data_IF_579496190136
#
_entry.id   IF_579496190136
#
_cell.length_a   1.000
_cell.length_b   1.000
_cell.length_c   1.000
_cell.angle_alpha   90.00
_cell.angle_beta   90.00
_cell.angle_gamma   90.00
#
_symmetry.space_group_name_H-M   'P 1'
#
loop_
_entity.id
_entity.type
_entity.pdbx_description
1 polymer ?
#
# COMPACT_ATOMS: atom_id res chain seq x y z
N UNK A 1 -108.45 46.16 -26.20
CA UNK A 1 -107.85 46.59 -25.01
C UNK A 1 -106.59 45.36 -24.33
N UNK A 2 -105.61 45.66 -24.62
CA UNK A 2 -104.58 44.42 -24.05
C UNK A 2 -103.47 45.16 -22.90
N UNK A 3 -103.81 44.69 -21.73
CA UNK A 3 -102.56 45.05 -20.67
C UNK A 3 -101.39 44.24 -20.41
N UNK A 4 -100.25 45.07 -20.86
CA UNK A 4 -98.84 44.77 -21.27
C UNK A 4 -98.46 44.23 -19.61
N UNK A 5 -98.27 43.28 -18.87
CA UNK A 5 -97.36 43.63 -17.78
C UNK A 5 -96.14 44.36 -17.34
N UNK A 6 -95.51 44.76 -17.11
CA UNK A 6 -94.36 45.26 -16.70
C UNK A 6 -93.83 44.58 -15.78
N UNK A 7 -92.72 43.93 -16.40
CA UNK A 7 -91.82 43.05 -15.39
C UNK A 7 -90.81 44.00 -14.72
N UNK A 8 -91.40 43.80 -12.90
CA UNK A 8 -90.38 44.89 -11.84
C UNK A 8 -89.27 43.81 -12.20
N UNK A 9 -88.17 44.92 -12.51
CA UNK A 9 -86.56 44.88 -12.13
C UNK A 9 -86.31 44.94 -10.81
N UNK A 10 -86.67 43.89 -9.54
CA UNK A 10 -85.93 44.19 -8.28
C UNK A 10 -84.60 44.58 -8.71
N UNK A 11 -84.16 45.79 -8.35
CA UNK A 11 -82.89 46.47 -7.85
C UNK A 11 -82.53 46.08 -6.49
N UNK A 12 -81.82 44.78 -6.98
CA UNK A 12 -81.03 44.50 -5.67
C UNK A 12 -80.31 45.46 -4.90
N UNK A 13 -80.42 45.80 -3.29
CA UNK A 13 -79.81 46.38 -2.64
C UNK A 13 -78.52 46.82 -2.85
N UNK A 14 -77.63 47.59 -3.26
CA UNK A 14 -76.30 47.90 -3.11
C UNK A 14 -75.31 47.22 -2.18
N UNK A 15 -76.05 46.89 -0.87
CA UNK A 15 -75.74 45.84 0.21
C UNK A 15 -75.59 44.42 -0.04
N UNK A 16 -77.03 44.10 -0.76
CA UNK A 16 -77.03 42.85 -1.02
C UNK A 16 -76.04 42.72 -2.57
N UNK A 17 -75.62 43.66 -2.98
CA UNK A 17 -74.63 43.04 -4.33
C UNK A 17 -72.89 43.12 -3.52
N UNK A 18 -72.55 44.00 -2.69
CA UNK A 18 -71.54 43.83 -2.27
C UNK A 18 -71.19 42.66 -1.52
N UNK A 19 -72.64 42.35 -0.70
CA UNK A 19 -72.30 41.03 -0.18
C UNK A 19 -72.15 40.07 -0.80
N UNK A 20 -73.02 39.55 -2.39
CA UNK A 20 -72.54 38.89 -3.37
C UNK A 20 -71.11 38.77 -4.15
N UNK A 21 -70.70 39.69 -3.91
CA UNK A 21 -69.19 39.90 -4.46
C UNK A 21 -68.57 39.80 -3.51
N UNK A 22 -68.22 39.78 -2.26
CA UNK A 22 -67.54 39.54 -0.93
C UNK A 22 -67.50 38.07 -0.97
N UNK A 23 -68.47 37.61 -1.12
CA UNK A 23 -69.10 35.75 -0.67
C UNK A 23 -68.12 35.63 -2.32
N UNK A 24 -68.33 35.92 -3.32
CA UNK A 24 -67.83 35.33 -4.82
C UNK A 24 -66.06 35.43 -4.48
N UNK A 25 -65.68 36.80 -4.14
CA UNK A 25 -64.32 36.95 -3.90
C UNK A 25 -63.77 35.91 -3.14
N UNK A 26 -64.50 35.57 -1.90
CA UNK A 26 -63.80 34.77 -0.51
C UNK A 26 -63.98 33.38 -1.52
N UNK A 27 -65.21 33.05 -1.94
CA UNK A 27 -65.09 31.66 -2.44
C UNK A 27 -63.83 31.30 -3.20
N UNK A 28 -63.52 32.22 -4.18
CA UNK A 28 -62.52 32.38 -5.27
C UNK A 28 -60.99 32.16 -4.33
N UNK A 29 -60.87 33.01 -3.99
CA UNK A 29 -59.95 32.71 -3.01
C UNK A 29 -59.64 31.50 -2.04
N UNK A 30 -60.60 30.87 -1.72
CA UNK A 30 -60.63 29.73 -0.84
C UNK A 30 -60.51 28.30 -1.96
N UNK A 31 -61.28 28.89 -3.02
CA UNK A 31 -60.94 27.77 -3.99
C UNK A 31 -59.42 27.75 -4.89
N UNK A 32 -58.66 28.92 -4.84
CA UNK A 32 -57.45 29.44 -5.09
C UNK A 32 -56.60 28.52 -4.36
N UNK A 33 -56.33 28.83 -2.71
CA UNK A 33 -56.44 28.18 -1.58
C UNK A 33 -56.14 26.54 -1.53
N UNK A 34 -57.67 25.97 -1.94
CA UNK A 34 -57.58 24.46 -2.20
C UNK A 34 -56.67 24.18 -3.15
N UNK A 35 -56.31 24.87 -4.32
CA UNK A 35 -56.02 24.13 -5.82
C UNK A 35 -54.33 24.42 -4.99
N UNK A 36 -53.78 25.48 -4.51
CA UNK A 36 -52.86 25.64 -4.05
C UNK A 36 -51.85 24.40 -3.35
N UNK A 37 -52.75 24.40 -2.06
CA UNK A 37 -52.67 23.22 -1.10
C UNK A 37 -52.84 21.77 -1.99
N UNK A 38 -53.90 21.63 -2.90
CA UNK A 38 -54.01 20.36 -3.56
C UNK A 38 -52.09 19.91 -4.31
N UNK A 39 -51.81 21.07 -4.99
CA UNK A 39 -50.50 20.95 -5.51
C UNK A 39 -49.20 21.31 -4.86
N UNK A 40 -49.46 21.78 -3.49
CA UNK A 40 -48.55 21.54 -2.45
C UNK A 40 -47.35 20.51 -2.68
N UNK A 41 -47.08 19.49 -2.81
CA UNK A 41 -46.98 18.23 -2.85
C UNK A 41 -45.72 17.77 -4.03
N UNK A 42 -46.11 18.52 -5.15
CA UNK A 42 -45.12 18.18 -6.04
C UNK A 42 -43.93 18.40 -6.37
N UNK A 43 -43.48 17.29 -6.58
CA UNK A 43 -41.79 17.83 -6.08
C UNK A 43 -40.89 17.39 -7.11
N UNK A 44 -39.81 17.58 -7.41
CA UNK A 44 -38.69 17.17 -9.03
C UNK A 44 -37.66 16.54 -8.19
N UNK A 45 -37.66 15.17 -7.85
CA UNK A 45 -36.90 14.61 -7.50
C UNK A 45 -35.31 14.64 -8.48
N UNK A 46 -34.10 14.88 -8.22
CA UNK A 46 -32.70 14.66 -8.48
C UNK A 46 -32.36 13.39 -9.10
N UNK A 47 -31.89 13.03 -9.90
CA UNK A 47 -31.01 11.91 -10.50
C UNK A 47 -29.90 11.25 -8.97
N UNK A 48 -29.78 11.99 -8.32
CA UNK A 48 -28.62 11.52 -7.29
C UNK A 48 -29.60 11.34 -6.01
N UNK A 49 -30.88 11.45 -5.85
CA UNK A 49 -31.99 11.17 -5.01
C UNK A 49 -33.10 10.16 -5.02
N UNK A 50 -33.79 10.45 -4.28
CA UNK A 50 -34.84 9.03 -5.12
C UNK A 50 -35.97 9.42 -3.52
N UNK A 51 -37.11 8.83 -3.32
CA UNK A 51 -37.92 9.83 -2.92
C UNK A 51 -39.11 8.42 -2.38
N UNK A 52 -38.84 8.36 -0.79
CA UNK A 52 -39.82 7.50 -0.43
C UNK A 52 -41.04 8.36 0.29
N UNK A 53 -42.21 7.62 -0.30
CA UNK A 53 -43.19 7.79 0.38
C UNK A 53 -44.31 7.29 1.25
N UNK A 54 -44.60 8.10 2.08
CA UNK A 54 -45.29 7.36 3.23
C UNK A 54 -46.93 7.83 3.45
N UNK A 55 -47.61 7.09 3.21
CA UNK A 55 -48.95 7.41 3.35
C UNK A 55 -49.56 6.79 4.65
N UNK A 56 -49.75 8.01 5.57
CA UNK A 56 -50.34 8.51 7.16
C UNK A 56 -49.44 7.19 7.47
N UNK A 57 -48.17 7.41 7.44
CA UNK A 57 -46.53 6.60 8.04
C UNK A 57 -46.20 5.48 8.06
N UNK A 58 -47.24 4.71 6.72
CA UNK A 58 -47.02 3.53 6.23
C UNK A 58 -46.22 3.58 4.88
N UNK A 59 -45.02 2.75 4.63
CA UNK A 59 -44.56 2.95 3.23
C UNK A 59 -45.56 2.16 2.30
N UNK A 60 -45.71 3.44 1.31
CA UNK A 60 -46.84 3.27 0.35
C UNK A 60 -45.45 2.97 -1.41
N UNK A 61 -44.94 3.57 -1.66
CA UNK A 61 -43.82 3.78 -3.19
C UNK A 61 -43.14 4.56 -2.79
N UNK A 62 -42.08 3.94 -3.46
CA UNK A 62 -40.28 4.62 -3.62
C UNK A 62 -40.73 5.17 -5.17
N UNK A 63 -40.01 6.15 -5.16
CA UNK A 63 -39.70 6.69 -6.48
C UNK A 63 -38.19 7.31 -6.60
N UNK A 64 -37.79 6.66 -7.93
CA UNK A 64 -36.16 7.33 -8.51
C UNK A 64 -36.32 8.82 -8.89
N UNK A 65 -35.27 9.22 -9.41
CA UNK A 65 -35.65 10.73 -10.05
C UNK A 65 -36.87 10.36 -11.23
N UNK A 66 -37.01 12.14 -11.10
CA UNK A 66 -37.86 12.74 -11.95
C UNK A 66 -38.92 13.84 -11.24
N UNK A 67 -40.59 13.56 -12.06
CA UNK A 67 -41.46 14.23 -11.07
C UNK A 67 -42.18 13.19 -10.37
N UNK A 68 -43.12 13.57 -8.59
CA UNK A 68 -43.03 13.43 -7.63
C UNK A 68 -44.28 13.98 -8.39
N UNK A 69 -45.74 13.33 -7.74
CA UNK A 69 -46.95 13.42 -7.59
C UNK A 69 -47.40 13.21 -5.92
N UNK A 70 -47.38 13.83 -4.97
CA UNK A 70 -48.05 13.21 -3.88
C UNK A 70 -49.03 13.88 -3.29
N UNK A 71 -49.94 13.50 -2.28
CA UNK A 71 -51.19 13.81 -1.89
C UNK A 71 -50.35 15.33 -1.07
N UNK A 72 -50.69 16.21 -0.40
CA UNK A 72 -50.25 17.11 0.23
C UNK A 72 -50.35 16.73 1.60
N UNK A 73 -49.71 17.17 2.99
CA UNK A 73 -49.64 16.72 3.95
C UNK A 73 -51.19 17.23 4.47
N UNK A 74 -52.04 16.24 5.48
CA UNK A 74 -50.86 15.23 6.18
C UNK A 74 -51.06 14.11 5.19
N UNK A 75 -51.68 13.37 4.16
CA UNK A 75 -52.31 12.35 3.76
C UNK A 75 -50.77 11.87 3.31
N UNK A 76 -49.73 12.16 2.78
CA UNK A 76 -48.73 11.42 2.41
C UNK A 76 -47.32 12.41 2.96
N UNK A 77 -46.34 11.89 2.93
CA UNK A 77 -44.98 12.73 3.62
C UNK A 77 -43.81 12.12 2.16
N UNK A 78 -43.13 12.74 1.78
CA UNK A 78 -42.08 12.93 1.02
C UNK A 78 -41.06 12.58 2.08
N UNK A 79 -40.18 11.40 1.57
CA UNK A 79 -38.78 11.64 2.44
C UNK A 79 -37.74 11.35 1.38
N UNK A 80 -37.04 12.33 0.99
CA UNK A 80 -35.78 12.78 -0.03
C UNK A 80 -34.46 11.75 0.64
N UNK A 81 -33.74 10.61 -0.07
CA UNK A 81 -33.16 9.83 0.32
C UNK A 81 -32.11 10.38 -0.83
N UNK A 82 -30.65 9.09 -0.21
CA UNK A 82 -29.61 9.42 -1.85
C UNK A 82 -30.19 8.18 -2.75
N UNK A 83 -29.69 8.25 -4.07
CA UNK A 83 -29.98 7.46 -4.92
C UNK A 83 -29.54 6.15 -4.55
N UNK A 84 -29.55 4.60 -5.02
CA UNK A 84 -28.87 3.79 -4.87
C UNK A 84 -27.43 3.36 -5.11
N UNK A 85 -27.59 4.05 -5.94
CA UNK A 85 -25.96 4.24 -6.01
C UNK A 85 -24.88 4.79 -5.66
N UNK A 86 -25.77 6.20 -4.83
CA UNK A 86 -24.70 7.24 -4.28
C UNK A 86 -24.04 6.81 -3.22
N UNK A 87 -22.66 6.80 -3.41
CA UNK A 87 -21.51 6.70 -2.36
C UNK A 87 -21.88 8.13 -1.29
N UNK A 88 -21.89 7.23 0.46
CA UNK A 88 -22.20 8.54 1.18
C UNK A 88 -20.70 8.36 2.12
N UNK A 89 -20.13 8.96 2.41
CA UNK A 89 -18.78 9.23 3.25
C UNK A 89 -19.42 9.74 4.48
N UNK A 90 -18.54 8.68 5.81
CA UNK A 90 -18.92 9.35 6.92
C UNK A 90 -17.66 9.26 7.47
N UNK A 91 -17.27 9.91 8.78
CA UNK A 91 -15.96 9.79 9.26
C UNK A 91 -16.27 10.00 10.39
N UNK A 92 -15.62 8.69 11.20
CA UNK A 92 -15.36 8.07 12.59
C UNK A 92 -15.00 8.99 13.57
N UNK A 93 -15.71 10.22 14.53
CA UNK A 93 -15.15 10.98 15.20
C UNK A 93 -14.74 10.30 16.44
N UNK A 94 -15.89 8.93 16.77
CA UNK A 94 -15.97 8.19 18.15
C UNK A 94 -14.19 7.32 18.39
N UNK A 95 -13.39 7.49 17.34
CA UNK A 95 -12.36 6.55 17.24
C UNK A 95 -11.46 8.05 17.09
N UNK A 96 -11.36 9.09 16.59
CA UNK A 96 -10.68 10.29 17.43
C UNK A 96 -10.48 9.99 18.11
N UNK A 97 -8.76 11.16 18.69
CA UNK A 97 -8.85 11.83 19.67
C UNK A 97 -9.33 13.02 19.90
N UNK A 98 -10.04 12.94 21.43
CA UNK A 98 -11.32 14.10 21.19
C UNK A 98 -10.28 15.86 21.42
N UNK A 99 -11.10 16.65 21.38
CA UNK A 99 -10.09 18.05 21.26
C UNK A 99 -9.45 18.14 23.02
N UNK A 100 -10.45 18.40 23.63
CA UNK A 100 -9.65 18.07 25.08
C UNK A 100 -8.74 17.33 25.56
N UNK A 101 -8.21 15.75 24.68
CA UNK A 101 -7.46 15.30 24.78
C UNK A 101 -6.11 15.57 24.22
N UNK A 102 -6.39 16.04 23.33
CA UNK A 102 -5.52 16.87 22.15
C UNK A 102 -4.60 18.14 23.03
N UNK A 103 -5.71 18.67 23.49
CA UNK A 103 -5.37 20.28 24.04
C UNK A 103 -4.16 19.60 25.60
N UNK A 104 -4.79 18.95 26.04
CA UNK A 104 -4.02 17.76 27.55
C UNK A 104 -2.74 17.18 26.90
N UNK A 105 -2.39 16.87 25.81
CA UNK A 105 -1.61 16.21 25.61
C UNK A 105 -0.52 17.17 25.14
N UNK A 106 -0.78 18.14 24.50
CA UNK A 106 0.42 19.45 24.45
C UNK A 106 1.30 20.18 25.70
N UNK A 107 -0.06 20.05 26.57
CA UNK A 107 -0.03 20.62 28.23
C UNK A 107 0.98 19.64 28.80
N UNK A 108 0.92 18.45 28.92
CA UNK A 108 1.46 17.14 29.28
C UNK A 108 3.11 17.15 29.67
N UNK A 109 3.37 17.58 30.76
CA UNK A 109 4.66 17.49 30.89
C UNK A 109 4.78 16.05 32.10
N UNK A 110 6.07 15.36 31.90
CA UNK A 110 6.25 14.34 32.84
C UNK A 110 6.01 14.40 34.14
N UNK A 111 5.19 15.56 34.76
CA UNK A 111 5.30 15.83 35.84
C UNK A 111 3.59 15.99 36.35
N UNK A 112 3.14 16.15 35.48
CA UNK A 112 1.27 15.81 35.54
C UNK A 112 0.38 15.18 34.40
N UNK A 113 0.10 13.72 35.20
CA UNK A 113 -0.45 12.72 34.36
C UNK A 113 -1.87 13.11 33.83
N UNK A 114 -1.60 12.74 32.79
CA UNK A 114 -3.59 13.28 32.01
C UNK A 114 -4.43 11.94 32.89
N UNK A 115 -5.59 12.75 33.32
CA UNK A 115 -6.91 12.14 33.43
C UNK A 115 -7.05 10.52 33.19
N UNK A 116 -7.56 9.47 33.85
CA UNK A 116 -8.05 8.20 32.97
C UNK A 116 -8.92 8.43 31.89
N UNK A 117 -9.95 9.49 31.98
CA UNK A 117 -10.32 9.80 31.04
C UNK A 117 -10.36 9.81 29.49
N UNK A 118 -8.91 11.04 29.87
CA UNK A 118 -8.49 11.74 28.68
C UNK A 118 -7.38 10.97 28.20
N UNK A 119 -6.31 9.99 28.66
CA UNK A 119 -5.43 9.24 28.88
C UNK A 119 -6.35 8.11 27.71
N UNK A 120 -7.03 7.13 27.78
CA UNK A 120 -7.83 6.17 26.40
C UNK A 120 -8.32 6.87 25.92
N UNK A 121 -8.57 8.21 25.40
CA UNK A 121 -9.64 8.93 24.59
C UNK A 121 -8.95 8.75 23.17
N UNK A 122 -9.15 7.71 22.05
CA UNK A 122 -9.54 7.84 20.69
C UNK A 122 -7.89 6.89 20.60
N UNK A 123 -6.97 6.17 21.64
CA UNK A 123 -6.33 5.26 21.56
C UNK A 123 -7.19 3.49 21.49
N UNK A 124 -6.58 2.79 20.60
CA UNK A 124 -6.90 0.98 20.66
C UNK A 124 -6.13 0.51 21.32
N UNK A 125 -6.02 -0.57 21.87
CA UNK A 125 -5.02 -1.37 22.37
C UNK A 125 -5.02 -2.39 20.96
N UNK A 126 -3.80 -2.75 20.59
CA UNK A 126 -3.12 -4.19 20.01
C UNK A 126 -3.02 -5.40 20.52
N UNK A 127 -3.55 -6.45 19.81
CA UNK A 127 -2.90 -7.67 20.48
C UNK A 127 -1.80 -8.46 21.01
N UNK A 128 -0.83 -7.10 20.48
CA UNK A 128 0.47 -7.23 21.04
C UNK A 128 0.84 -5.91 22.40
N UNK A 129 -0.18 -6.05 22.71
CA UNK A 129 0.11 -4.44 24.02
C UNK A 129 0.26 -3.11 23.72
N UNK A 130 0.49 -3.21 22.14
CA UNK A 130 0.48 -1.88 21.45
C UNK A 130 -0.33 -0.90 21.41
N UNK A 131 -0.25 0.29 21.43
CA UNK A 131 -1.24 1.74 21.77
C UNK A 131 -1.19 1.93 20.21
N UNK A 132 -2.64 2.65 19.36
CA UNK A 132 -2.63 2.66 18.15
C UNK A 132 -3.78 3.80 18.50
N UNK A 133 -3.52 4.94 17.29
CA UNK A 133 -4.51 5.77 16.78
C UNK A 133 -5.10 5.28 15.19
N UNK A 134 -6.84 5.19 15.27
CA UNK A 134 -7.18 5.28 13.80
C UNK A 134 -8.05 6.26 13.48
N UNK A 135 -7.49 6.71 12.57
CA UNK A 135 -9.01 7.82 11.20
C UNK A 135 -9.75 6.94 10.59
N UNK A 136 -10.81 6.28 10.29
CA UNK A 136 -11.43 5.71 10.21
C UNK A 136 -12.30 6.58 9.20
N UNK A 137 -12.43 6.29 7.74
CA UNK A 137 -13.53 6.91 6.86
C UNK A 137 -14.77 5.97 5.99
N UNK A 138 -15.71 5.52 6.75
CA UNK A 138 -16.71 4.52 5.80
C UNK A 138 -17.62 5.26 4.52
N UNK A 139 -17.34 4.66 3.34
CA UNK A 139 -18.18 4.92 2.53
C UNK A 139 -19.42 3.91 2.66
N UNK A 140 -20.52 4.31 2.57
CA UNK A 140 -21.65 3.35 2.66
C UNK A 140 -22.81 3.87 1.42
N UNK A 141 -23.41 3.47 1.12
CA UNK A 141 -24.68 3.58 0.19
C UNK A 141 -26.11 2.79 1.06
N UNK A 142 -27.33 3.28 0.72
CA UNK A 142 -28.36 3.10 1.42
C UNK A 142 -28.75 2.06 0.35
N UNK A 143 -29.14 1.07 0.63
CA UNK A 143 -29.91 -0.27 -0.49
C UNK A 143 -30.81 -0.59 0.25
N UNK A 144 -31.71 -0.03 1.30
CA UNK A 144 -33.45 -0.60 1.89
C UNK A 144 -33.33 0.69 2.43
N UNK A 145 -34.49 1.33 1.32
CA UNK A 145 -34.64 2.92 1.76
C UNK A 145 -35.75 2.83 2.67
N UNK A 146 -36.59 1.50 3.21
CA UNK A 146 -37.69 1.91 3.98
C UNK A 146 -36.92 1.43 5.58
N UNK A 147 -35.89 0.18 5.43
CA UNK A 147 -35.32 0.25 6.45
C UNK A 147 -35.16 1.37 7.40
N UNK A 148 -34.23 2.28 6.48
CA UNK A 148 -33.34 3.70 6.16
C UNK A 148 -34.30 4.63 7.05
N UNK A 149 -35.32 4.82 6.26
CA UNK A 149 -36.08 5.99 7.10
C UNK A 149 -36.91 5.30 8.17
N UNK A 150 -37.17 4.04 8.32
CA UNK A 150 -38.09 3.48 9.78
C UNK A 150 -37.03 3.95 11.14
N UNK A 151 -35.58 3.65 10.49
CA UNK A 151 -34.47 3.90 11.39
C UNK A 151 -34.19 5.37 11.57
N UNK A 152 -34.39 5.71 10.72
CA UNK A 152 -34.34 7.57 10.55
C UNK A 152 -32.77 7.98 11.23
N UNK A 153 -33.19 8.52 12.62
CA UNK A 153 -31.92 9.41 13.23
C UNK A 153 -30.72 8.70 13.79
N UNK A 154 -31.18 7.05 14.00
CA UNK A 154 -30.06 6.01 14.94
C UNK A 154 -29.56 5.15 13.68
N UNK A 155 -29.38 5.35 12.47
CA UNK A 155 -28.29 4.79 11.43
C UNK A 155 -27.09 4.69 11.95
N UNK A 156 -27.14 6.67 11.78
CA UNK A 156 -25.57 7.28 11.75
C UNK A 156 -24.83 6.80 12.86
N UNK A 157 -26.01 6.84 14.25
CA UNK A 157 -24.91 6.28 15.69
C UNK A 157 -24.74 5.44 15.68
N UNK A 158 -26.08 3.83 15.35
CA UNK A 158 -25.79 2.69 15.02
C UNK A 158 -24.44 2.33 14.26
N UNK A 159 -24.14 2.83 12.79
CA UNK A 159 -23.16 2.95 11.99
C UNK A 159 -21.62 3.16 13.00
N UNK A 160 -21.87 4.49 13.32
CA UNK A 160 -20.62 4.93 14.19
C UNK A 160 -19.97 3.81 15.00
N UNK A 161 -21.11 3.26 16.10
CA UNK A 161 -20.73 2.35 17.02
C UNK A 161 -21.08 0.66 16.53
N UNK A 162 -21.10 0.27 15.18
CA UNK A 162 -20.53 -0.60 14.91
C UNK A 162 -19.41 -0.75 13.91
N UNK A 163 -18.86 0.56 13.52
CA UNK A 163 -17.53 0.71 12.90
C UNK A 163 -16.32 0.93 13.79
N UNK A 164 -16.74 1.59 15.02
CA UNK A 164 -16.36 1.68 16.17
C UNK A 164 -15.81 0.10 17.10
N UNK A 165 -16.90 -0.90 17.01
CA UNK A 165 -16.66 -1.74 17.96
C UNK A 165 -15.55 -3.28 16.54
N UNK A 166 -16.00 -2.78 15.47
CA UNK A 166 -15.32 -3.53 14.42
C UNK A 166 -13.67 -3.56 14.36
N UNK A 167 -13.47 -1.70 14.47
CA UNK A 167 -11.92 -1.34 14.69
C UNK A 167 -11.19 -1.72 15.86
N UNK A 168 -12.20 -2.15 17.34
CA UNK A 168 -11.71 -2.06 18.21
C UNK A 168 -11.20 -3.80 18.40
N UNK A 169 -12.10 -4.47 17.58
CA UNK A 169 -11.97 -5.90 17.12
C UNK A 169 -10.97 -6.26 16.49
N UNK A 170 -10.93 -5.74 15.50
CA UNK A 170 -9.75 -5.93 14.87
C UNK A 170 -8.11 -5.33 15.02
N UNK A 171 -8.27 -4.22 16.08
CA UNK A 171 -7.27 -4.30 16.35
C UNK A 171 -6.53 -4.99 17.79
N UNK A 172 -7.45 -4.93 18.53
CA UNK A 172 -7.03 -5.86 19.84
C UNK A 172 -6.90 -7.67 19.21
N UNK A 173 -7.39 -8.08 18.00
CA UNK A 173 -6.85 -9.60 17.10
C UNK A 173 -5.12 -9.41 16.51
N UNK A 174 -4.75 -8.33 16.47
CA UNK A 174 -3.58 -7.72 15.30
C UNK A 174 -2.23 -7.25 16.15
N UNK A 175 -1.34 -7.66 15.65
CA UNK A 175 -0.04 -6.82 15.98
C UNK A 175 0.18 -5.39 15.81
N UNK A 176 0.87 -4.59 16.46
CA UNK A 176 0.93 -3.22 16.13
C UNK A 176 1.16 -2.99 14.64
N UNK A 177 2.72 -3.78 14.43
CA UNK A 177 3.05 -3.57 12.94
C UNK A 177 2.21 -4.03 11.42
N UNK A 178 1.12 -4.75 11.67
CA UNK A 178 0.31 -4.94 11.08
C UNK A 178 -0.98 -3.82 10.91
N UNK A 179 -1.08 -3.21 11.90
CA UNK A 179 -2.08 -2.11 11.61
C UNK A 179 -1.18 -0.82 11.46
N UNK A 180 0.06 -0.60 11.34
CA UNK A 180 0.77 0.74 11.07
C UNK A 180 1.18 0.48 9.34
N UNK A 181 0.91 -0.75 9.25
CA UNK A 181 1.05 -0.64 7.90
C UNK A 181 -0.06 0.89 6.90
N UNK A 182 -0.74 0.75 7.94
CA UNK A 182 -1.90 2.34 7.67
C UNK A 182 -1.60 3.67 7.81
N UNK A 183 -0.23 3.62 7.93
CA UNK A 183 0.58 4.92 8.24
C UNK A 183 0.79 5.71 6.70
N UNK A 184 0.74 6.68 6.58
CA UNK A 184 0.61 7.68 5.20
C UNK A 184 2.26 7.67 4.89
N UNK A 185 3.18 7.47 5.85
CA UNK A 185 4.46 7.71 5.73
C UNK A 185 4.81 6.38 4.99
N UNK A 186 4.14 5.35 5.15
CA UNK A 186 4.80 3.69 4.47
C UNK A 186 3.60 3.68 3.41
N UNK A 187 3.68 4.86 2.61
CA UNK A 187 2.34 4.28 1.16
C UNK A 187 3.82 3.95 -0.05
N UNK A 188 5.00 4.76 -0.09
CA UNK A 188 5.59 3.75 -0.90
C UNK A 188 6.84 3.28 -1.32
N UNK A 189 6.73 2.36 -0.03
CA UNK A 189 8.02 1.54 0.58
C UNK A 189 8.00 0.18 -0.13
N UNK A 190 6.98 -0.46 0.59
CA UNK A 190 6.75 -1.94 -0.14
C UNK A 190 5.20 -2.28 -0.85
N UNK A 191 6.00 -3.19 -1.70
CA UNK A 191 4.68 -3.81 -2.46
C UNK A 191 3.55 -4.88 -1.31
N UNK A 192 4.07 -5.45 -0.49
CA UNK A 192 3.25 -5.92 0.65
C UNK A 192 2.89 -4.98 1.70
N UNK A 193 3.39 -3.75 1.55
CA UNK A 193 2.67 -3.11 2.72
C UNK A 193 0.87 -2.66 2.01
N UNK A 194 1.02 -2.44 0.56
CA UNK A 194 -0.24 -2.47 -0.23
C UNK A 194 -1.38 -3.33 0.06
N UNK A 195 -0.74 -4.50 -0.30
CA UNK A 195 -1.30 -5.75 0.13
C UNK A 195 -2.18 -6.35 1.70
N UNK A 196 -1.29 -5.99 2.31
CA UNK A 196 -1.66 -5.67 3.86
C UNK A 196 -2.55 -4.83 4.38
N UNK A 197 -2.27 -3.61 4.05
CA UNK A 197 -3.28 -2.54 4.09
C UNK A 197 -4.75 -2.61 3.32
N UNK A 198 -4.41 -3.25 2.10
CA UNK A 198 -6.18 -3.35 1.24
C UNK A 198 -6.77 -4.62 2.54
N UNK A 199 -6.23 -6.01 2.73
CA UNK A 199 -6.58 -7.09 3.89
C UNK A 199 -6.98 -5.94 5.00
N UNK A 200 -6.50 -5.25 5.42
CA UNK A 200 -6.80 -4.76 6.65
C UNK A 200 -8.22 -4.25 6.65
N UNK A 201 -8.36 -3.14 5.63
CA UNK A 201 -9.79 -2.38 5.06
C UNK A 201 -10.71 -3.70 4.36
N UNK A 202 -10.50 -4.54 3.51
CA UNK A 202 -11.16 -5.87 3.64
C UNK A 202 -12.05 -6.44 4.49
N UNK A 203 -11.11 -6.93 5.30
CA UNK A 203 -11.69 -6.97 6.78
C UNK A 203 -12.62 -6.23 7.76
N UNK A 204 -12.44 -5.14 7.44
CA UNK A 204 -12.89 -4.12 8.14
C UNK A 204 -14.33 -3.99 7.56
N UNK A 205 -14.58 -3.92 6.17
CA UNK A 205 -15.88 -3.52 5.31
C UNK A 205 -16.46 -5.21 5.43
N UNK A 206 -15.71 -6.23 5.81
CA UNK A 206 -16.41 -7.50 6.31
C UNK A 206 -16.97 -7.40 6.93
N UNK A 207 -16.36 -7.54 8.32
CA UNK A 207 -16.55 -7.25 9.96
C UNK A 207 -17.81 -6.00 9.99
N UNK A 208 -18.34 -5.31 9.70
CA UNK A 208 -19.24 -4.25 9.63
C UNK A 208 -20.16 -4.69 8.81
N UNK A 209 -19.94 -5.45 7.47
CA UNK A 209 -21.05 -5.85 6.53
C UNK A 209 -21.99 -7.19 7.32
N UNK A 210 -21.12 -7.84 7.59
CA UNK A 210 -21.31 -8.96 8.39
C UNK A 210 -22.34 -8.78 9.55
N UNK A 211 -21.85 -7.91 10.73
CA UNK A 211 -23.37 -7.12 12.26
C UNK A 211 -24.47 -6.50 11.20
N UNK A 212 -24.17 -5.96 9.68
CA UNK A 212 -24.98 -4.90 9.51
C UNK A 212 -26.46 -6.39 8.66
N UNK A 213 -25.66 -7.28 8.56
CA UNK A 213 -26.52 -8.22 8.03
C UNK A 213 -27.21 -9.27 9.34
N UNK A 214 -27.05 -9.24 10.09
CA UNK A 214 -27.32 -9.59 11.78
C UNK A 214 -28.05 -9.18 12.52
N UNK A 215 -28.09 -7.64 12.43
CA UNK A 215 -29.33 -6.76 12.23
C UNK A 215 -30.56 -7.01 12.03
N UNK A 216 -29.88 -6.95 10.44
CA UNK A 216 -31.22 -7.17 9.42
C UNK A 216 -32.01 -8.90 9.96
N UNK A 217 -31.09 -9.24 10.04
CA UNK A 217 -32.08 -10.35 10.49
C UNK A 217 -32.68 -10.58 11.81
N UNK A 218 -32.38 -9.55 12.76
CA UNK A 218 -33.13 -9.42 13.55
C UNK A 218 -34.43 -8.54 14.10
N UNK A 219 -34.47 -8.13 12.52
CA UNK A 219 -35.65 -7.05 12.01
C UNK A 219 -35.08 -5.66 12.16
N UNK A 220 -33.92 -5.07 12.75
CA UNK A 220 -33.34 -3.68 13.60
C UNK A 220 -32.25 -3.99 12.05
N UNK A 221 -32.51 -4.43 10.68
CA UNK A 221 -31.64 -3.56 9.82
C UNK A 221 -32.07 -2.49 9.21
N UNK A 222 -30.70 -1.48 9.48
CA UNK A 222 -30.34 -0.21 9.04
C UNK A 222 -30.65 0.24 7.67
N UNK A 223 -30.50 -0.57 6.55
CA UNK A 223 -30.86 -0.34 5.56
C UNK A 223 -29.91 0.03 4.49
N UNK A 224 -28.53 0.04 5.12
CA UNK A 224 -27.17 0.54 4.14
C UNK A 224 -26.22 -1.06 4.33
N UNK A 225 -25.41 -1.18 3.50
CA UNK A 225 -24.42 -1.42 2.98
C UNK A 225 -23.35 -0.47 3.25
N UNK A 226 -21.98 -1.54 3.41
CA UNK A 226 -20.38 -0.64 3.30
C UNK A 226 -19.78 -0.76 2.68
N UNK A 227 -19.74 -0.23 1.37
CA UNK A 227 -18.79 -0.13 0.03
C UNK A 227 -16.86 -0.17 0.64
N UNK A 228 -16.85 1.04 1.06
CA UNK A 228 -15.43 0.70 1.29
C UNK A 228 -15.19 1.31 3.02
N UNK A 229 -13.97 1.18 3.03
CA UNK A 229 -13.38 1.80 4.44
C UNK A 229 -11.88 2.48 4.00
N UNK A 230 -11.97 3.42 4.51
CA UNK A 230 -10.60 4.31 4.12
C UNK A 230 -10.00 4.07 6.03
N UNK A 231 -9.21 3.46 6.37
CA UNK A 231 -7.98 3.84 7.39
C UNK A 231 -6.63 4.25 7.51
N UNK A 232 -6.47 5.13 8.52
CA UNK A 232 -5.42 5.88 8.43
C UNK A 232 -4.76 5.51 9.69
N UNK A 233 -3.58 4.98 10.29
CA UNK A 233 -2.82 4.69 11.37
C UNK A 233 -1.99 5.52 12.01
N UNK A 234 -2.16 5.79 12.67
CA UNK A 234 -0.85 7.06 14.01
C UNK A 234 -0.82 6.57 15.16
N UNK A 235 0.78 6.24 15.61
CA UNK A 235 1.05 6.22 16.96
C UNK A 235 0.56 7.22 18.15
N UNK A 236 0.51 7.24 18.69
CA UNK A 236 0.44 8.13 20.22
C UNK A 236 1.88 9.35 20.25
N UNK A 237 1.93 10.63 19.94
CA UNK A 237 2.60 11.29 20.30
C UNK A 237 4.00 11.06 20.78
N UNK A 238 3.82 10.43 22.40
CA UNK A 238 5.49 9.92 22.66
C UNK A 238 6.08 8.93 22.31
N UNK A 239 5.24 8.09 21.61
CA UNK A 239 5.96 6.74 21.10
C UNK A 239 6.44 6.71 19.68
N UNK A 240 5.86 8.00 19.28
CA UNK A 240 6.77 7.77 17.46
C UNK A 240 7.74 8.30 17.66
N UNK A 241 8.80 9.12 18.85
CA UNK A 241 10.14 8.62 18.31
C UNK A 241 10.78 7.62 18.50
N UNK A 242 10.25 6.84 19.58
CA UNK A 242 10.86 5.17 20.21
C UNK A 242 10.69 4.27 18.69
N UNK A 243 9.45 4.64 18.29
CA UNK A 243 8.96 3.71 16.87
C UNK A 243 10.27 3.84 16.30
N UNK A 244 10.42 5.35 15.54
CA UNK A 244 11.30 5.53 14.42
C UNK A 244 12.34 5.53 14.67
N UNK A 245 12.88 5.04 15.98
CA UNK A 245 14.41 4.77 16.28
C UNK A 245 14.58 3.44 16.32
N UNK A 246 13.74 2.77 16.71
CA UNK A 246 13.67 1.20 15.88
C UNK A 246 13.65 0.58 14.78
N UNK A 247 12.70 1.40 13.93
CA UNK A 247 12.55 1.46 12.34
C UNK A 247 14.07 1.77 11.91
N UNK A 248 14.21 2.71 12.04
CA UNK A 248 15.83 3.28 11.72
C UNK A 248 16.87 2.26 12.10
N UNK A 249 16.55 1.86 12.88
CA UNK A 249 17.74 0.48 13.58
C UNK A 249 17.49 -0.65 12.98
N UNK A 250 16.76 -1.21 12.66
CA UNK A 250 16.32 -2.23 11.85
C UNK A 250 16.65 -2.18 10.61
N UNK A 251 16.29 -1.00 9.39
CA UNK A 251 16.90 -0.94 8.66
C UNK A 251 18.29 -0.65 8.72
N UNK A 252 18.85 -0.23 9.54
CA UNK A 252 20.20 -0.03 9.61
C UNK A 252 20.94 -1.80 9.64
N UNK A 253 20.43 -2.49 10.53
CA UNK A 253 20.96 -4.14 10.98
C UNK A 253 20.48 -4.53 9.69
N UNK A 254 19.56 -4.59 8.58
CA UNK A 254 19.20 -4.86 7.42
C UNK A 254 20.25 -4.54 6.46
N UNK A 255 20.43 -3.34 6.49
CA UNK A 255 22.07 -2.94 5.60
C UNK A 255 23.25 -3.10 5.54
N UNK A 256 23.44 -3.61 6.96
CA UNK A 256 24.45 -3.90 7.63
C UNK A 256 24.80 -5.86 7.23
N UNK A 257 23.44 -6.37 7.64
CA UNK A 257 23.73 -7.82 6.81
C UNK A 257 23.57 -7.47 5.59
N UNK A 258 23.00 -6.62 4.83
CA UNK A 258 23.43 -6.92 3.16
C UNK A 258 24.52 -6.84 2.93
N UNK A 259 25.45 -5.37 2.92
CA UNK A 259 26.37 -5.52 2.86
C UNK A 259 27.62 -6.83 3.14
N UNK A 260 27.47 -6.75 4.22
CA UNK A 260 28.38 -7.93 4.85
C UNK A 260 28.30 -9.71 3.93
N UNK A 261 26.80 -9.82 3.64
CA UNK A 261 27.01 -10.73 2.25
C UNK A 261 27.18 -10.30 1.34
N UNK A 262 27.13 -9.30 0.84
CA UNK A 262 27.87 -8.57 -0.50
C UNK A 262 29.63 -8.67 -0.65
N UNK A 263 30.30 -8.41 0.85
CA UNK A 263 31.39 -8.37 1.02
C UNK A 263 32.15 -10.07 1.02
N UNK A 264 31.26 -10.89 1.70
CA UNK A 264 31.47 -12.19 1.62
C UNK A 264 31.48 -12.25 0.67
N UNK A 265 30.23 -12.76 -0.63
CA UNK A 265 30.41 -13.27 -2.00
C UNK A 265 31.59 -12.32 -2.80
N UNK A 266 31.87 -11.12 -2.59
CA UNK A 266 32.90 -11.07 -2.95
C UNK A 266 34.43 -11.27 -3.01
N UNK A 267 34.58 -12.00 -1.59
CA UNK A 267 35.82 -12.48 -0.99
C UNK A 267 35.85 -13.69 -1.46
N UNK A 268 34.79 -14.46 -1.48
CA UNK A 268 34.75 -15.81 -2.11
C UNK A 268 34.89 -15.97 -3.72
N UNK A 269 34.11 -14.99 -4.41
CA UNK A 269 34.59 -14.76 -5.61
C UNK A 269 36.13 -14.70 -6.18
N UNK A 270 36.68 -13.62 -5.35
CA UNK A 270 38.06 -13.13 -5.24
C UNK A 270 39.31 -14.30 -4.89
N UNK A 271 38.61 -15.45 -3.42
CA UNK A 271 39.33 -16.62 -3.79
C UNK A 271 39.78 -17.42 -4.25
N UNK A 272 38.28 -17.78 -5.08
CA UNK A 272 37.81 -18.93 -6.31
C UNK A 272 39.14 -17.98 -7.61
N UNK A 273 38.54 -17.07 -8.39
CA UNK A 273 39.64 -16.55 -9.11
C UNK A 273 41.20 -16.37 -9.00
N UNK A 274 41.38 -16.08 -7.78
CA UNK A 274 43.24 -16.58 -7.42
C UNK A 274 43.30 -17.80 -7.42
N UNK A 275 42.99 -18.90 -7.08
CA UNK A 275 42.71 -20.96 -7.19
C UNK A 275 42.89 -20.81 -8.64
N UNK A 276 41.99 -20.62 -9.54
CA UNK A 276 42.02 -20.66 -11.12
C UNK A 276 42.88 -20.19 -11.34
N UNK A 277 43.60 -19.04 -11.14
CA UNK A 277 44.79 -18.11 -12.26
C UNK A 277 45.83 -19.28 -11.25
N UNK A 278 45.95 -19.76 -10.28
CA UNK A 278 47.38 -20.37 -10.00
C UNK A 278 47.60 -21.88 -10.49
N UNK A 279 45.97 -22.43 -10.42
CA UNK A 279 45.93 -23.68 -11.22
C UNK A 279 46.23 -23.04 -12.62
N UNK A 280 45.69 -22.44 -13.58
CA UNK A 280 46.37 -22.17 -14.82
C UNK A 280 47.66 -21.99 -15.06
N UNK A 281 48.30 -21.11 -14.10
CA UNK A 281 49.80 -20.29 -14.27
C UNK A 281 50.50 -22.21 -14.52
N UNK A 282 50.14 -22.73 -12.93
CA UNK A 282 50.80 -24.16 -12.92
C UNK A 282 50.91 -25.13 -14.20
N UNK A 283 49.70 -25.15 -14.72
CA UNK A 283 49.18 -26.02 -16.11
C UNK A 283 49.64 -25.51 -16.99
N UNK A 284 49.92 -24.50 -17.34
CA UNK A 284 50.76 -23.54 -18.92
C UNK A 284 52.35 -23.72 -18.22
N UNK A 285 52.55 -23.75 -17.56
CA UNK A 285 54.47 -23.87 -17.06
C UNK A 285 54.66 -25.29 -16.95
N UNK A 286 53.49 -26.55 -16.59
CA UNK A 286 53.73 -27.77 -17.00
C UNK A 286 54.20 -27.98 -18.05
N UNK A 287 53.14 -27.89 -19.23
CA UNK A 287 52.92 -27.50 -20.03
C UNK A 287 54.28 -27.00 -21.08
N UNK A 288 54.60 -26.09 -20.56
CA UNK A 288 55.66 -25.59 -21.12
C UNK A 288 57.18 -26.07 -21.08
N UNK A 289 57.12 -26.86 -19.56
CA UNK A 289 58.39 -27.41 -19.89
C UNK A 289 58.31 -29.10 -19.86
N UNK A 290 57.09 -29.16 -20.43
CA UNK A 290 56.89 -30.87 -21.30
C UNK A 290 57.03 -30.57 -23.01
N UNK A 291 57.14 -29.23 -23.39
CA UNK A 291 57.39 -28.80 -24.51
C UNK A 291 58.60 -28.71 -24.84
N UNK A 292 59.20 -28.20 -24.20
CA UNK A 292 60.99 -27.88 -24.05
C UNK A 292 61.53 -29.07 -23.79
N UNK A 293 61.20 -29.86 -23.10
CA UNK A 293 61.54 -31.14 -22.53
C UNK A 293 61.30 -32.12 -24.07
N UNK A 294 60.54 -32.37 -24.70
CA UNK A 294 60.06 -32.80 -25.92
C UNK A 294 60.82 -32.33 -26.69
N UNK A 295 60.70 -31.14 -27.22
CA UNK A 295 61.57 -30.55 -28.73
C UNK A 295 63.10 -31.08 -28.18
N UNK A 296 63.81 -30.30 -26.67
CA UNK A 296 64.92 -31.18 -26.46
C UNK A 296 65.45 -32.58 -27.04
N UNK A 297 64.54 -33.55 -26.46
CA UNK A 297 64.74 -35.03 -26.59
C UNK A 297 64.36 -35.12 -28.36
N UNK A 298 63.56 -34.65 -28.46
CA UNK A 298 63.32 -34.63 -30.73
C UNK A 298 65.05 -34.61 -30.97
N UNK A 299 65.64 -33.13 -30.50
CA UNK A 299 67.07 -32.55 -30.83
C UNK A 299 67.74 -33.59 -31.38
N UNK A 300 67.87 -34.24 -29.63
CA UNK A 300 68.92 -35.10 -28.89
C UNK A 300 68.54 -36.83 -30.29
N UNK A 301 67.47 -37.18 -30.07
CA UNK A 301 67.03 -38.05 -30.52
C UNK A 301 67.10 -38.22 -32.06
N UNK A 302 67.24 -37.05 -32.66
CA UNK A 302 67.40 -36.81 -34.54
C UNK A 302 69.10 -36.43 -34.75
N UNK A 303 69.63 -36.50 -33.63
CA UNK A 303 71.45 -35.94 -33.82
C UNK A 303 71.57 -37.24 -33.74
N UNK A 304 71.13 -38.50 -32.71
CA UNK A 304 71.68 -40.05 -32.57
C UNK A 304 71.11 -40.85 -33.82
N UNK A 305 70.34 -40.56 -34.74
CA UNK A 305 70.07 -41.45 -35.42
C UNK A 305 70.96 -40.99 -36.67
N UNK A 306 71.26 -39.53 -37.13
CA UNK A 306 71.98 -39.13 -37.93
C UNK A 306 73.42 -39.85 -37.61
N UNK A 307 73.76 -39.38 -36.42
CA UNK A 307 75.23 -40.49 -36.04
C UNK A 307 75.12 -41.72 -36.46
N UNK A 308 74.13 -42.68 -35.60
CA UNK A 308 73.81 -44.10 -36.58
C UNK A 308 73.91 -44.63 -37.91
N UNK A 309 73.36 -43.45 -38.88
CA UNK A 309 73.02 -43.75 -40.07
C UNK A 309 74.46 -43.43 -40.88
N UNK A 310 75.93 -42.88 -39.95
CA UNK A 310 76.97 -42.65 -40.54
C UNK A 310 77.18 -41.47 -41.70
N UNK A 311 76.20 -40.32 -41.58
CA UNK A 311 75.79 -39.44 -43.02
C UNK A 311 77.03 -38.65 -42.85
N UNK A 312 77.48 -37.91 -41.51
CA UNK A 312 78.61 -37.29 -41.77
C UNK A 312 79.50 -37.80 -40.96
N UNK A 313 80.54 -37.87 -40.69
CA UNK A 313 81.79 -38.70 -40.08
C UNK A 313 82.46 -37.43 -39.20
N UNK A 314 81.89 -36.26 -39.52
CA UNK A 314 82.53 -34.15 -38.77
C UNK A 314 81.56 -33.90 -38.08
N UNK A 315 80.19 -34.62 -37.73
CA UNK A 315 78.83 -33.76 -37.44
C UNK A 315 79.45 -33.88 -35.95
N UNK A 316 79.66 -34.22 -34.94
CA UNK A 316 80.07 -34.27 -33.82
C UNK A 316 81.06 -33.16 -33.44
N UNK A 317 81.95 -33.10 -34.38
CA UNK A 317 83.17 -31.89 -33.94
C UNK A 317 82.73 -30.51 -34.63
N UNK A 318 81.50 -30.72 -35.55
CA UNK A 318 80.77 -29.29 -36.13
C UNK A 318 79.66 -28.61 -34.92
N UNK A 319 78.92 -29.77 -34.39
CA UNK A 319 78.40 -29.29 -33.35
C UNK A 319 78.91 -29.25 -32.17
N UNK A 320 80.06 -29.67 -31.73
CA UNK A 320 80.88 -29.20 -30.70
C UNK A 320 81.56 -28.18 -30.70
N UNK A 321 81.72 -27.62 -31.86
CA UNK A 321 82.68 -25.98 -32.17
C UNK A 321 81.44 -25.41 -32.15
N UNK A 322 80.31 -25.30 -32.61
CA UNK A 322 78.95 -24.36 -32.58
C UNK A 322 78.51 -24.21 -31.14
N UNK A 323 78.47 -25.04 -30.34
CA UNK A 323 78.45 -25.51 -29.06
C UNK A 323 79.03 -24.51 -27.81
N UNK A 324 80.25 -24.98 -28.28
CA UNK A 324 81.33 -24.68 -27.02
C UNK A 324 81.32 -23.14 -26.91
N UNK A 325 80.58 -21.70 -27.94
CA UNK A 325 80.94 -20.48 -27.71
C UNK A 325 79.70 -20.66 -26.22
N UNK A 326 78.51 -21.08 -26.67
CA UNK A 326 77.61 -21.11 -25.71
C UNK A 326 77.93 -21.47 -24.01
N UNK A 327 78.36 -22.52 -23.97
CA UNK A 327 79.15 -23.17 -23.11
C UNK A 327 79.98 -22.33 -22.26
N UNK A 328 80.54 -21.69 -22.92
CA UNK A 328 81.89 -21.38 -22.63
C UNK A 328 81.28 -20.06 -22.15
N UNK A 329 80.58 -19.11 -22.74
CA UNK A 329 79.63 -17.73 -22.24
C UNK A 329 79.06 -18.36 -20.95
N UNK A 330 78.67 -19.12 -20.41
CA UNK A 330 77.55 -19.53 -19.39
C UNK A 330 78.50 -19.50 -18.08
N UNK A 331 80.19 -20.27 -18.67
CA UNK A 331 81.05 -20.46 -17.54
C UNK A 331 81.65 -19.18 -16.52
N UNK A 332 81.98 -19.17 -15.71
CA UNK A 332 82.39 -18.03 -14.82
C UNK A 332 83.79 -17.91 -15.12
N UNK A 333 84.30 -18.67 -15.29
CA UNK A 333 85.78 -18.19 -16.16
C UNK A 333 86.47 -19.49 -16.65
N UNK A 334 87.08 -18.99 -17.80
CA UNK A 334 87.61 -19.99 -18.76
C UNK A 334 89.40 -19.93 -18.55
N UNK A 335 90.05 -20.87 -18.61
CA UNK A 335 91.30 -20.89 -18.54
C UNK A 335 91.62 -22.01 -19.87
N UNK A 336 93.22 -21.47 -20.64
CA UNK A 336 93.01 -22.25 -21.58
C UNK A 336 94.33 -22.49 -21.30
N UNK A 337 94.60 -23.78 -21.36
CA UNK A 337 95.86 -24.43 -21.20
C UNK A 337 96.87 -25.06 -22.29
N UNK A 338 97.93 -24.49 -22.51
CA UNK A 338 98.77 -25.46 -23.93
C UNK A 338 99.11 -26.92 -23.02
N UNK A 339 98.67 -27.63 -24.16
CA UNK A 339 98.37 -28.75 -23.90
C UNK A 339 100.02 -29.55 -24.09
N UNK A 340 101.62 -28.75 -24.32
CA UNK A 340 102.86 -28.76 -24.17
C UNK A 340 103.42 -28.43 -23.30
N UNK A 341 102.70 -27.95 -22.29
CA UNK A 341 103.63 -26.99 -21.23
C UNK A 341 103.10 -28.29 -20.23
N UNK A 342 104.13 -28.51 -19.27
CA UNK A 342 104.55 -29.77 -18.48
C UNK A 342 104.47 -28.69 -17.41
N UNK A 343 103.53 -27.62 -17.25
CA UNK A 343 103.60 -26.67 -15.72
C UNK A 343 102.73 -27.32 -15.17
N UNK A 344 102.19 -27.72 -13.68
CA UNK A 344 101.45 -27.89 -12.46
C UNK A 344 99.89 -26.85 -12.72
N UNK A 345 98.87 -26.95 -13.36
CA UNK A 345 98.27 -26.24 -13.29
C UNK A 345 97.41 -26.54 -11.81
N UNK A 346 97.59 -25.39 -10.99
CA UNK A 346 96.82 -25.56 -9.67
C UNK A 346 95.65 -24.98 -10.15
N UNK A 347 94.41 -25.24 -9.65
CA UNK A 347 93.10 -24.30 -9.95
C UNK A 347 92.46 -24.19 -8.63
N UNK A 348 92.73 -23.43 -8.17
CA UNK A 348 92.09 -22.56 -7.17
C UNK A 348 90.25 -22.49 -6.78
N UNK A 349 90.03 -23.21 -6.30
CA UNK A 349 88.48 -23.92 -6.07
C UNK A 349 88.13 -22.48 -5.70
N UNK A 350 86.72 -22.38 -5.80
CA UNK A 350 86.31 -20.72 -5.56
C UNK A 350 85.61 -21.58 -4.26
N UNK A 351 86.00 -20.50 -3.22
CA UNK A 351 85.06 -20.60 -2.23
C UNK A 351 83.80 -19.67 -2.16
N UNK A 352 82.98 -21.13 -1.74
CA UNK A 352 81.66 -21.14 -1.77
C UNK A 352 81.05 -19.74 -0.68
#
# INVERSE_FOLDING_TARGET
>A
MSRVPRGTHESSSPWIQAGQLAFLALFAVTLLAAVAWAFSNVRQIDPQNRAVVLHFGALDRIQNAGLLFAWPRPFEQVILLPAADRVIERRIDNLLRSDAALQADRLASFATPLSDALAGSGYLLTGDTGVVQLDVRVFYKVIEPYAFVLQGEHVLPALDRLVTRSAVALSAARDLDTILVARPELVGAYSQAAERRERLRGDLVQGINRRLVELTATGQGLGIEVVRVDVQSSLPAPAVNAFNAVLTASQQADKTVANARNEAEKLTQSANERADRTVQLAQAQASERLAKASADTATVLSLAKAQQQGTDPQMMLRIYRERLPTIMGQAGSVTTVNPKDDSRLIIQGAAQ
#
